data_IF_247899602380
#
_entry.id   IF_247899602380
#
_cell.length_a   1.000
_cell.length_b   1.000
_cell.length_c   1.000
_cell.angle_alpha   90.00
_cell.angle_beta   90.00
_cell.angle_gamma   90.00
#
_symmetry.space_group_name_H-M   'P 1'
#
loop_
_entity.id
_entity.type
_entity.pdbx_description
1 polymer ?
#
# COMPACT_ATOMS: atom_id res chain seq x y z
N UNK A 1 -8.37 -41.65 15.18
CA UNK A 1 -7.58 -41.36 14.61
C UNK A 1 -7.06 -39.42 14.52
N UNK A 2 -6.13 -39.07 14.12
CA UNK A 2 -6.03 -37.68 14.19
C UNK A 2 -6.24 -36.72 12.88
N UNK A 3 -6.77 -35.45 13.85
CA UNK A 3 -7.19 -34.45 12.41
C UNK A 3 -5.76 -33.96 11.79
N UNK A 4 -5.96 -34.16 10.77
CA UNK A 4 -4.31 -32.79 10.38
C UNK A 4 -4.83 -32.12 9.66
N UNK A 5 -4.16 -30.87 9.62
CA UNK A 5 -4.05 -29.46 10.14
C UNK A 5 -3.55 -29.11 8.25
N UNK A 6 -4.64 -28.44 7.55
CA UNK A 6 -4.40 -28.14 5.52
C UNK A 6 -3.43 -26.67 6.44
N UNK A 7 -2.05 -26.74 6.43
CA UNK A 7 -1.53 -25.37 6.21
C UNK A 7 -1.43 -24.68 4.36
N UNK A 8 -2.10 -23.91 4.37
CA UNK A 8 -2.17 -23.23 3.04
C UNK A 8 -0.78 -22.24 3.26
N UNK A 9 0.23 -22.91 2.07
CA UNK A 9 1.20 -21.72 2.40
C UNK A 9 1.28 -20.29 2.03
N UNK A 10 1.45 -19.34 2.36
CA UNK A 10 1.25 -18.27 1.84
C UNK A 10 2.39 -17.10 1.53
N UNK A 11 3.58 -17.96 1.68
CA UNK A 11 4.82 -17.49 1.14
C UNK A 11 4.78 -16.97 -0.12
N UNK A 12 3.42 -17.30 -1.09
CA UNK A 12 3.48 -16.62 -2.31
C UNK A 12 3.34 -15.30 -2.52
N UNK A 13 2.39 -14.62 -1.07
CA UNK A 13 1.88 -13.00 -1.14
C UNK A 13 2.82 -12.35 -0.63
N UNK A 14 4.03 -12.11 -0.55
CA UNK A 14 5.49 -10.93 -0.45
C UNK A 14 6.45 -11.24 -1.61
N UNK A 15 6.68 -9.90 -2.18
CA UNK A 15 7.25 -10.16 -3.70
C UNK A 15 8.45 -8.89 -3.19
N UNK A 16 8.30 -8.69 -1.95
CA UNK A 16 9.80 -7.37 -1.39
C UNK A 16 10.93 -7.81 -0.92
N UNK A 17 11.25 -9.46 -0.48
CA UNK A 17 12.29 -9.81 0.33
C UNK A 17 13.13 -10.42 -1.02
N UNK A 18 13.95 -10.01 -1.82
CA UNK A 18 15.01 -10.14 -2.61
C UNK A 18 16.05 -9.66 -3.09
N UNK A 19 16.25 -8.38 -3.07
CA UNK A 19 18.01 -8.18 -2.75
C UNK A 19 18.20 -7.92 -1.52
N UNK A 20 19.24 -8.22 -0.70
CA UNK A 20 20.69 -8.12 0.29
C UNK A 20 21.58 -8.75 0.20
N UNK A 21 22.37 -8.93 0.41
CA UNK A 21 24.17 -9.47 0.21
C UNK A 21 23.72 -10.94 1.53
N UNK A 22 24.99 -11.68 0.97
CA UNK A 22 25.27 -13.04 2.08
C UNK A 22 25.31 -12.26 3.58
N UNK A 23 25.03 -11.81 4.16
CA UNK A 23 25.34 -11.45 5.33
C UNK A 23 25.02 -12.08 6.77
N UNK A 24 25.83 -13.16 7.43
CA UNK A 24 25.30 -14.20 8.71
C UNK A 24 24.98 -13.72 9.51
N UNK A 25 23.25 -14.02 10.16
CA UNK A 25 22.70 -13.79 10.78
C UNK A 25 23.06 -13.45 12.13
N UNK A 26 23.73 -12.86 12.29
CA UNK A 26 24.17 -12.91 14.33
C UNK A 26 23.32 -12.90 14.61
N UNK A 27 22.63 -13.60 15.60
CA UNK A 27 21.20 -13.87 16.95
C UNK A 27 21.31 -12.79 17.73
N UNK A 28 20.85 -11.71 17.77
CA UNK A 28 20.84 -10.30 18.82
C UNK A 28 19.45 -10.98 19.31
N UNK A 29 19.91 -11.35 20.77
CA UNK A 29 18.83 -11.80 21.57
C UNK A 29 18.60 -10.41 21.99
N UNK A 30 17.55 -10.39 21.96
CA UNK A 30 16.95 -8.80 22.82
C UNK A 30 16.14 -9.39 24.01
N UNK A 31 16.96 -9.70 25.19
CA UNK A 31 16.11 -9.85 26.43
C UNK A 31 15.57 -8.64 26.86
N UNK A 32 13.96 -8.49 27.03
CA UNK A 32 13.31 -7.88 27.63
C UNK A 32 13.42 -7.19 28.90
N UNK A 33 13.68 -6.51 29.59
CA UNK A 33 13.56 -6.46 30.82
C UNK A 33 12.11 -6.18 31.42
N UNK A 34 12.23 -7.28 32.19
CA UNK A 34 10.89 -7.07 33.16
C UNK A 34 10.14 -6.59 33.70
N UNK A 35 9.53 -5.56 33.38
CA UNK A 35 9.13 -4.07 34.39
C UNK A 35 7.82 -4.82 35.11
N UNK A 36 7.64 -4.93 36.24
CA UNK A 36 6.69 -5.04 37.23
C UNK A 36 5.35 -4.24 37.33
N UNK A 37 4.51 -3.60 36.24
CA UNK A 37 3.85 -2.96 36.67
C UNK A 37 2.76 -3.54 37.08
N UNK A 38 2.70 -3.07 38.32
CA UNK A 38 1.21 -3.25 39.30
C UNK A 38 0.16 -2.59 38.39
N UNK A 39 -1.46 -3.46 38.64
CA UNK A 39 -2.49 -2.95 38.10
C UNK A 39 -3.32 -1.52 38.89
N UNK A 40 -2.34 -0.46 38.35
CA UNK A 40 -2.94 1.13 38.87
C UNK A 40 -4.38 1.31 37.69
N UNK A 41 -5.54 1.35 38.21
CA UNK A 41 -6.71 1.78 37.46
C UNK A 41 -6.59 3.19 37.11
N UNK A 42 -5.95 3.23 36.03
CA UNK A 42 -6.61 4.63 35.02
C UNK A 42 -7.97 4.20 34.24
N UNK A 43 -8.65 5.40 35.08
CA UNK A 43 -9.95 5.37 34.52
C UNK A 43 -9.59 6.37 32.72
N UNK A 44 -9.94 5.58 31.80
CA UNK A 44 -10.08 6.28 30.30
C UNK A 44 -10.91 7.41 30.43
N UNK A 45 -10.41 8.58 29.96
CA UNK A 45 -10.83 9.75 29.56
C UNK A 45 -12.34 9.84 28.99
N UNK A 46 -13.12 10.46 29.32
CA UNK A 46 -14.77 10.26 28.61
C UNK A 46 -15.14 10.53 27.70
N UNK A 47 -14.23 11.63 26.79
CA UNK A 47 -14.10 11.73 25.47
C UNK A 47 -14.55 10.49 24.55
N UNK A 48 -13.66 9.82 24.82
CA UNK A 48 -14.07 8.34 23.49
C UNK A 48 -15.14 7.86 23.79
N UNK A 49 -16.03 8.01 24.25
CA UNK A 49 -17.50 6.98 24.48
C UNK A 49 -19.10 8.14 24.22
N UNK A 50 -18.24 9.10 23.45
CA UNK A 50 -19.35 9.79 22.71
C UNK A 50 -19.54 9.57 21.07
N UNK A 51 -18.50 8.78 20.47
CA UNK A 51 -18.63 8.46 19.09
C UNK A 51 -19.41 7.48 18.51
N UNK A 52 -20.43 6.72 19.52
CA UNK A 52 -21.17 5.37 19.09
C UNK A 52 -22.46 5.12 19.84
N UNK A 53 -23.09 5.78 19.33
CA UNK A 53 -24.48 6.28 19.23
C UNK A 53 -25.21 5.96 18.57
N UNK A 54 -25.57 4.47 18.65
CA UNK A 54 -26.36 3.92 17.32
C UNK A 54 -27.81 4.20 17.07
N UNK A 55 -28.46 4.95 17.73
CA UNK A 55 -30.03 5.66 17.98
C UNK A 55 -29.81 6.68 17.03
N UNK A 56 -28.66 7.47 16.55
CA UNK A 56 -28.62 8.42 15.20
C UNK A 56 -28.74 8.17 14.26
N UNK A 57 -28.91 6.76 13.56
CA UNK A 57 -28.69 6.03 12.14
C UNK A 57 -30.16 6.36 11.77
N UNK A 58 -31.20 6.20 12.33
CA UNK A 58 -31.93 6.09 11.90
C UNK A 58 -33.34 7.16 11.42
N UNK A 59 -32.38 8.66 11.64
CA UNK A 59 -32.82 9.76 11.02
C UNK A 59 -32.81 9.83 9.46
N UNK A 60 -33.54 9.96 9.13
CA UNK A 60 -33.82 10.04 7.77
C UNK A 60 -33.60 11.82 7.53
N UNK A 61 -32.40 12.40 7.58
CA UNK A 61 -32.73 13.46 6.75
C UNK A 61 -33.06 13.81 5.90
N UNK A 62 -34.01 14.58 5.25
CA UNK A 62 -34.68 14.66 4.31
C UNK A 62 -33.62 16.13 3.45
N UNK A 63 -32.45 15.36 2.66
CA UNK A 63 -31.58 16.03 1.98
C UNK A 63 -32.21 16.78 1.03
N UNK A 64 -32.82 17.96 1.12
CA UNK A 64 -33.44 18.81 0.13
C UNK A 64 -32.21 18.80 -1.05
N UNK A 65 -32.32 18.27 -2.59
CA UNK A 65 -31.18 18.22 -3.44
C UNK A 65 -30.39 19.48 -3.54
N UNK A 66 -29.66 19.73 -3.28
CA UNK A 66 -28.58 20.78 -3.40
C UNK A 66 -28.26 20.91 -4.85
N UNK A 67 -28.45 21.67 -5.64
CA UNK A 67 -28.27 21.53 -7.02
C UNK A 67 -26.70 21.81 -7.31
N UNK A 68 -26.04 21.11 -7.47
CA UNK A 68 -25.12 20.74 -7.67
C UNK A 68 -24.12 21.53 -8.80
N UNK A 69 -23.43 22.45 -8.39
CA UNK A 69 -22.81 23.18 -9.30
C UNK A 69 -22.26 21.90 -10.16
N UNK A 70 -22.70 22.24 -11.49
CA UNK A 70 -21.35 21.24 -12.36
C UNK A 70 -20.25 21.74 -12.61
N UNK A 71 -19.24 21.67 -11.65
CA UNK A 71 -18.07 22.06 -11.83
C UNK A 71 -16.78 21.66 -13.57
N UNK A 72 -16.81 22.01 -14.01
CA UNK A 72 -16.05 22.02 -15.01
C UNK A 72 -15.31 20.63 -15.06
N UNK A 73 -14.94 19.71 -16.15
CA UNK A 73 -14.09 18.39 -15.73
C UNK A 73 -12.46 19.34 -15.56
N UNK A 74 -11.70 18.71 -14.91
CA UNK A 74 -10.64 19.61 -14.82
C UNK A 74 -9.62 19.89 -16.36
N UNK A 75 -8.88 20.36 -16.11
CA UNK A 75 -8.42 20.42 -17.75
C UNK A 75 -7.90 19.07 -18.03
N UNK A 76 -7.52 18.53 -19.22
CA UNK A 76 -7.20 17.75 -19.42
C UNK A 76 -5.46 17.94 -19.49
N UNK A 77 -4.97 17.14 -18.77
CA UNK A 77 -3.14 17.51 -18.10
C UNK A 77 -2.82 17.10 -19.26
N UNK A 78 -2.74 17.30 -20.42
CA UNK A 78 -1.98 15.92 -21.84
C UNK A 78 -0.40 15.74 -21.34
N UNK A 79 -0.86 14.28 -20.95
CA UNK A 79 0.50 13.35 -20.46
C UNK A 79 1.18 13.47 -21.40
N UNK A 80 2.78 13.61 -20.97
CA UNK A 80 3.64 13.17 -22.33
C UNK A 80 3.78 11.63 -22.57
N UNK A 81 3.67 11.30 -23.94
CA UNK A 81 3.00 9.65 -24.44
C UNK A 81 4.35 8.28 -23.53
N UNK A 82 5.37 9.09 -23.79
CA UNK A 82 6.45 8.52 -23.66
C UNK A 82 7.12 7.31 -22.48
N UNK A 83 6.12 7.50 -21.56
CA UNK A 83 5.72 6.14 -20.41
C UNK A 83 5.38 5.36 -20.60
N UNK A 84 4.39 5.34 -21.53
CA UNK A 84 2.86 4.21 -21.48
C UNK A 84 3.42 3.26 -22.54
N UNK A 85 3.97 3.62 -23.64
CA UNK A 85 4.58 2.80 -24.35
C UNK A 85 5.45 1.46 -24.31
N UNK A 86 6.15 1.84 -23.12
CA UNK A 86 7.36 0.25 -23.10
C UNK A 86 6.51 0.00 -21.66
N UNK A 87 5.27 -0.16 -21.47
CA UNK A 87 4.71 -0.69 -20.91
C UNK A 87 3.37 -1.65 -21.93
N UNK A 88 3.05 -0.79 -22.71
CA UNK A 88 1.58 -1.73 -23.93
C UNK A 88 2.12 -2.37 -24.11
N UNK A 89 3.44 -3.35 -24.69
CA UNK A 89 4.29 -3.36 -25.80
C UNK A 89 4.42 -4.63 -24.70
N UNK A 90 4.66 -5.16 -23.70
CA UNK A 90 4.82 -6.19 -22.75
C UNK A 90 3.46 -6.74 -22.70
N UNK A 91 2.00 -6.12 -22.80
CA UNK A 91 0.99 -6.91 -22.76
C UNK A 91 0.39 -7.41 -24.42
N UNK A 92 0.98 -6.54 -25.50
CA UNK A 92 0.80 -7.04 -27.02
C UNK A 92 1.52 -8.88 -27.06
N UNK A 93 2.48 -8.97 -26.50
CA UNK A 93 3.12 -10.24 -26.79
C UNK A 93 1.97 -10.94 -26.03
N UNK A 94 1.47 -11.40 -25.43
CA UNK A 94 0.38 -12.19 -24.92
C UNK A 94 -0.81 -12.26 -25.75
N UNK A 95 -1.31 -11.74 -26.59
CA UNK A 95 -2.67 -11.98 -27.33
C UNK A 95 -2.34 -13.30 -28.37
N UNK A 96 -1.56 -14.18 -27.53
CA UNK A 96 -2.25 -15.99 -28.16
C UNK A 96 -3.27 -15.59 -28.64
N UNK A 97 -3.96 -16.48 -29.78
CA UNK A 97 -5.00 -17.18 -29.61
C UNK A 97 -5.62 -18.34 -28.50
N UNK A 98 -6.76 -18.10 -27.60
CA UNK A 98 -6.96 -18.34 -26.44
C UNK A 98 -6.87 -20.10 -26.95
N UNK A 99 -6.13 -21.45 -26.80
CA UNK A 99 -5.77 -22.35 -26.80
C UNK A 99 -7.40 -23.40 -26.69
N UNK A 100 -7.88 -24.20 -27.37
CA UNK A 100 -8.97 -24.27 -27.38
C UNK A 100 -8.74 -25.86 -26.69
N UNK A 101 -7.43 -26.47 -26.02
CA UNK A 101 -7.44 -27.33 -25.02
C UNK A 101 -8.01 -27.02 -24.09
N UNK A 102 -7.66 -25.49 -23.60
CA UNK A 102 -7.92 -25.31 -21.85
C UNK A 102 -9.61 -24.95 -21.44
N UNK A 103 -10.13 -26.19 -22.04
CA UNK A 103 -11.65 -26.13 -21.82
C UNK A 103 -12.07 -26.63 -19.98
N UNK A 104 -12.28 -25.70 -19.40
CA UNK A 104 -12.67 -25.74 -17.58
C UNK A 104 -13.21 -27.38 -17.70
N UNK A 105 -12.89 -27.41 -16.54
CA UNK A 105 -13.18 -28.99 -15.55
C UNK A 105 -14.71 -28.76 -15.67
N UNK A 106 -15.62 -27.73 -15.07
CA UNK A 106 -17.15 -28.07 -15.69
C UNK A 106 -17.77 -28.45 -17.04
N UNK A 107 -16.66 -27.30 -17.96
CA UNK A 107 -17.08 -27.27 -19.42
C UNK A 107 -17.23 -28.90 -19.94
N UNK A 108 -16.41 -30.01 -19.36
CA UNK A 108 -15.90 -31.42 -19.61
C UNK A 108 -16.90 -32.14 -18.73
N UNK A 109 -17.56 -31.91 -17.50
CA UNK A 109 -18.43 -32.46 -16.69
C UNK A 109 -19.74 -32.40 -17.53
N UNK A 110 -20.36 -31.03 -17.83
CA UNK A 110 -21.56 -30.47 -18.68
C UNK A 110 -21.51 -31.06 -20.19
N UNK A 111 -20.35 -31.51 -20.38
CA UNK A 111 -20.18 -31.94 -21.72
C UNK A 111 -20.34 -33.70 -21.22
N UNK A 112 -19.72 -34.29 -20.71
CA UNK A 112 -20.09 -35.98 -20.03
C UNK A 112 -21.93 -35.79 -19.77
N UNK A 113 -22.15 -34.86 -18.69
CA UNK A 113 -24.01 -34.82 -18.49
C UNK A 113 -24.56 -35.27 -19.78
N UNK A 114 -24.46 -34.26 -20.44
CA UNK A 114 -25.11 -34.12 -22.44
C UNK A 114 -25.29 -35.42 -22.54
N UNK A 115 -23.49 -36.10 -22.98
CA UNK A 115 -23.79 -36.96 -23.29
C UNK A 115 -24.64 -38.09 -22.43
N UNK A 116 -24.89 -38.37 -21.41
CA UNK A 116 -25.56 -39.18 -20.02
C UNK A 116 -27.64 -39.05 -20.60
N UNK A 117 -27.50 -38.20 -21.14
CA UNK A 117 -28.65 -37.90 -21.19
C UNK A 117 -29.94 -39.44 -21.44
N UNK A 118 -29.54 -40.39 -22.45
CA UNK A 118 -30.58 -41.52 -22.66
C UNK A 118 -30.59 -42.42 -21.63
N UNK A 119 -30.18 -41.93 -20.58
CA UNK A 119 -29.80 -43.44 -19.65
C UNK A 119 -30.46 -42.70 -18.01
N UNK A 120 -30.61 -41.58 -17.73
CA UNK A 120 -31.26 -40.42 -16.71
C UNK A 120 -32.27 -40.88 -16.10
N UNK A 121 -32.41 -41.79 -15.59
CA UNK A 121 -33.04 -42.23 -14.31
C UNK A 121 -32.64 -43.11 -13.53
N UNK A 122 -33.16 -43.80 -12.44
CA UNK A 122 -33.80 -43.07 -11.05
C UNK A 122 -31.84 -43.05 -10.07
N UNK A 123 -32.45 -42.45 -9.06
CA UNK A 123 -31.39 -42.46 -8.14
C UNK A 123 -30.18 -41.52 -9.04
N UNK A 124 -29.89 -40.34 -9.33
CA UNK A 124 -28.86 -39.73 -8.89
C UNK A 124 -28.40 -39.77 -7.30
N UNK A 125 -27.36 -40.61 -6.91
CA UNK A 125 -27.21 -40.58 -5.57
C UNK A 125 -26.99 -39.03 -4.58
N UNK A 126 -27.30 -39.33 -3.45
CA UNK A 126 -26.71 -38.19 -2.53
C UNK A 126 -25.41 -38.60 -2.25
N UNK A 127 -24.43 -39.25 -2.64
CA UNK A 127 -23.67 -40.03 -2.34
C UNK A 127 -22.45 -39.13 -3.54
N UNK A 128 -23.00 -38.86 -4.94
CA UNK A 128 -22.25 -37.85 -5.69
C UNK A 128 -21.63 -36.73 -5.05
N UNK A 129 -22.25 -36.21 -3.93
CA UNK A 129 -22.08 -34.82 -3.23
C UNK A 129 -21.40 -35.07 -2.06
N UNK A 130 -21.50 -36.36 -1.21
CA UNK A 130 -20.99 -36.71 -0.42
C UNK A 130 -19.54 -37.79 -0.35
N UNK A 131 -19.40 -38.28 -1.45
CA UNK A 131 -17.84 -39.04 -1.70
C UNK A 131 -16.97 -38.38 -2.81
N UNK A 132 -15.58 -38.42 -2.67
CA UNK A 132 -14.88 -37.75 -3.08
C UNK A 132 -15.05 -37.78 -4.72
N UNK A 133 -15.29 -36.76 -5.38
CA UNK A 133 -15.86 -37.24 -6.67
C UNK A 133 -14.69 -37.63 -7.74
N UNK A 134 -13.44 -37.57 -7.16
CA UNK A 134 -13.02 -38.53 -7.96
C UNK A 134 -12.77 -39.94 -7.78
N UNK A 135 -13.36 -40.21 -7.16
CA UNK A 135 -13.05 -41.68 -6.90
C UNK A 135 -14.34 -42.27 -7.51
N UNK A 136 -15.42 -42.08 -7.30
CA UNK A 136 -17.05 -42.50 -8.16
C UNK A 136 -16.18 -42.14 -9.65
N UNK A 137 -15.58 -41.26 -9.99
CA UNK A 137 -15.19 -41.27 -11.59
C UNK A 137 -14.54 -42.46 -12.25
N UNK A 138 -14.32 -43.53 -11.05
CA UNK A 138 -13.60 -44.75 -11.35
C UNK A 138 -14.31 -45.87 -11.44
N UNK A 139 -15.44 -45.98 -10.31
CA UNK A 139 -16.46 -46.84 -10.81
C UNK A 139 -17.61 -46.70 -11.49
N UNK A 140 -17.63 -46.04 -11.99
CA UNK A 140 -18.31 -45.47 -12.81
C UNK A 140 -18.33 -46.40 -14.15
N UNK A 141 -16.99 -46.67 -14.58
CA UNK A 141 -17.03 -46.92 -15.64
C UNK A 141 -17.02 -48.99 -15.86
N UNK A 142 -17.20 -49.09 -14.29
CA UNK A 142 -17.43 -50.63 -14.06
C UNK A 142 -18.55 -51.61 -14.05
N UNK A 143 -20.05 -50.54 -13.80
CA UNK A 143 -21.16 -51.32 -13.03
C UNK A 143 -22.29 -50.15 -14.05
N UNK A 144 -23.12 -50.75 -15.38
CA UNK A 144 -23.72 -50.47 -16.71
C UNK A 144 -24.80 -51.67 -16.60
N UNK A 145 -26.01 -52.01 -15.64
CA UNK A 145 -26.28 -52.97 -16.07
C UNK A 145 -27.88 -52.62 -15.69
N UNK A 146 -28.92 -52.90 -15.80
CA UNK A 146 -30.60 -52.45 -15.20
C UNK A 146 -30.58 -51.31 -14.71
N UNK A 147 -32.41 -50.25 -14.64
CA UNK A 147 -33.42 -51.56 -15.52
C UNK A 147 -34.43 -51.24 -14.02
N UNK A 148 -35.91 -50.73 -14.38
CA UNK A 148 -36.38 -50.31 -15.50
C UNK A 148 -37.01 -48.89 -15.28
N UNK A 149 -37.49 -48.98 -13.75
CA UNK A 149 -37.96 -47.17 -13.59
C UNK A 149 -37.03 -46.12 -14.08
N UNK A 150 -36.24 -46.60 -14.21
CA UNK A 150 -34.76 -46.01 -15.21
C UNK A 150 -35.59 -45.09 -16.17
N UNK A 151 -34.59 -43.88 -16.78
CA UNK A 151 -35.08 -43.32 -17.91
C UNK A 151 -35.50 -41.96 -17.20
N UNK A 152 -37.41 -40.94 -15.82
CA UNK A 152 -37.98 -39.54 -15.29
C UNK A 152 -36.86 -38.84 -13.89
N UNK A 153 -36.97 -39.52 -12.90
CA UNK A 153 -36.34 -38.78 -11.95
C UNK A 153 -34.96 -38.09 -12.01
N UNK A 154 -33.84 -38.97 -12.43
CA UNK A 154 -32.99 -38.16 -12.83
C UNK A 154 -32.92 -37.04 -13.86
N UNK A 155 -34.00 -36.75 -14.51
CA UNK A 155 -34.02 -35.88 -15.70
C UNK A 155 -34.41 -34.58 -14.67
N UNK A 156 -35.13 -34.80 -13.73
CA UNK A 156 -35.28 -33.53 -12.81
C UNK A 156 -34.31 -33.44 -12.46
N UNK A 157 -33.32 -34.10 -11.61
CA UNK A 157 -32.20 -33.94 -10.87
C UNK A 157 -31.13 -33.46 -11.76
N UNK A 158 -31.35 -33.74 -13.49
CA UNK A 158 -30.19 -33.48 -13.81
C UNK A 158 -30.10 -32.12 -14.54
N UNK A 159 -31.68 -31.64 -14.68
CA UNK A 159 -31.65 -30.13 -15.11
C UNK A 159 -31.62 -29.53 -13.51
N UNK A 160 -31.98 -29.55 -12.32
CA UNK A 160 -31.58 -29.16 -11.45
C UNK A 160 -29.80 -28.72 -11.13
N UNK A 161 -29.40 -29.66 -11.48
CA UNK A 161 -27.57 -30.11 -11.47
C UNK A 161 -26.87 -29.10 -12.73
N UNK A 162 -27.70 -28.86 -13.78
CA UNK A 162 -27.17 -28.28 -15.01
C UNK A 162 -27.59 -26.62 -14.65
N UNK A 163 -28.90 -26.21 -14.04
CA UNK A 163 -29.07 -25.00 -13.00
C UNK A 163 -27.83 -24.66 -12.86
N UNK A 164 -27.69 -25.41 -11.85
CA UNK A 164 -26.81 -25.14 -10.78
C UNK A 164 -25.21 -25.02 -11.17
N UNK A 165 -25.08 -25.57 -12.35
CA UNK A 165 -23.87 -25.50 -12.75
C UNK A 165 -23.31 -24.29 -13.85
N UNK A 166 -24.84 -23.60 -14.33
CA UNK A 166 -25.11 -22.32 -14.79
C UNK A 166 -24.69 -21.14 -14.33
N UNK A 167 -25.89 -21.63 -13.07
CA UNK A 167 -25.39 -20.61 -11.70
C UNK A 167 -23.66 -20.56 -11.64
N UNK A 168 -23.36 -21.49 -10.98
CA UNK A 168 -22.02 -21.11 -10.56
C UNK A 168 -20.92 -20.92 -11.73
N UNK A 169 -21.41 -20.95 -13.06
CA UNK A 169 -20.14 -20.56 -14.12
C UNK A 169 -20.69 -18.89 -14.58
N UNK A 170 -22.24 -18.73 -13.87
CA UNK A 170 -22.39 -17.23 -13.96
C UNK A 170 -21.48 -16.11 -12.72
N UNK A 171 -21.44 -16.87 -11.45
CA UNK A 171 -20.67 -16.36 -10.39
C UNK A 171 -19.29 -16.82 -10.58
N UNK A 172 -18.67 -17.59 -11.60
CA UNK A 172 -17.24 -17.52 -11.74
C UNK A 172 -17.43 -16.63 -12.61
N UNK A 173 -17.77 -16.12 -13.94
CA UNK A 173 -17.78 -15.06 -14.59
C UNK A 173 -17.84 -13.72 -13.99
N UNK A 174 -18.83 -13.56 -12.87
CA UNK A 174 -18.68 -12.25 -11.86
C UNK A 174 -17.43 -11.78 -11.30
N UNK A 175 -16.91 -13.22 -10.68
CA UNK A 175 -15.81 -12.96 -9.57
C UNK A 175 -14.11 -12.42 -10.81
N UNK A 176 -14.88 -13.33 -12.07
CA UNK A 176 -13.38 -12.91 -12.11
C UNK A 176 -13.28 -11.03 -12.87
N UNK A 177 -14.58 -10.74 -13.37
CA UNK A 177 -14.71 -9.46 -13.33
C UNK A 177 -14.35 -8.26 -12.10
N UNK A 178 -14.64 -8.96 -10.82
CA UNK A 178 -14.32 -8.35 -9.72
C UNK A 178 -12.67 -8.56 -9.55
N UNK A 179 -11.71 -9.53 -9.68
CA UNK A 179 -10.60 -9.88 -9.84
C UNK A 179 -9.51 -8.18 -10.94
N UNK A 180 -10.22 -8.79 -11.78
CA UNK A 180 -9.99 -7.54 -13.21
C UNK A 180 -9.77 -6.13 -12.32
N UNK A 181 -11.06 -6.14 -11.96
CA UNK A 181 -11.39 -4.32 -11.49
C UNK A 181 -10.67 -3.98 -10.53
N UNK A 182 -10.15 -5.28 -9.13
CA UNK A 182 -9.70 -4.72 -7.79
C UNK A 182 -7.89 -4.93 -8.60
N UNK A 183 -7.37 -5.44 -9.58
CA UNK A 183 -6.52 -5.17 -10.03
C UNK A 183 -6.24 -3.51 -10.44
N UNK A 184 -7.52 -3.30 -11.33
CA UNK A 184 -7.12 -2.11 -11.76
C UNK A 184 -6.99 -0.93 -11.06
N UNK A 185 -8.12 -1.36 -9.99
CA UNK A 185 -8.15 0.02 -8.63
C UNK A 185 -6.82 -0.14 -7.96
N UNK A 186 -5.91 -1.12 -7.74
CA UNK A 186 -4.85 -1.55 -6.69
C UNK A 186 -3.64 -0.66 -7.81
N UNK A 187 -3.33 -0.65 -9.21
CA UNK A 187 -2.66 -0.01 -9.92
C UNK A 187 -3.24 1.78 -10.62
N UNK A 188 -4.20 1.36 -10.05
CA UNK A 188 -4.70 3.18 -9.75
C UNK A 188 -4.05 3.72 -8.16
N UNK A 189 -4.41 3.23 -7.48
CA UNK A 189 -3.48 3.43 -5.79
C UNK A 189 -2.04 3.94 -5.92
N UNK A 190 -1.40 2.58 -6.51
CA UNK A 190 0.26 2.74 -6.44
C UNK A 190 0.36 4.05 -7.37
N UNK A 191 -0.42 4.23 -8.16
CA UNK A 191 -0.09 5.69 -9.35
C UNK A 191 -0.50 6.93 -8.64
N UNK A 192 -1.32 7.08 -7.55
CA UNK A 192 -2.00 7.83 -6.75
C UNK A 192 -0.70 8.01 -5.57
N UNK A 193 -0.18 6.97 -4.89
CA UNK A 193 1.04 6.99 -4.05
C UNK A 193 2.32 7.85 -4.48
N UNK A 194 2.74 7.49 -5.71
CA UNK A 194 3.80 7.94 -6.43
C UNK A 194 3.60 9.36 -6.68
N UNK A 195 2.07 9.78 -7.02
CA UNK A 195 2.26 11.09 -7.52
C UNK A 195 1.93 12.13 -5.63
N UNK A 196 1.41 11.67 -4.60
CA UNK A 196 1.38 11.94 -3.22
C UNK A 196 3.41 11.99 -2.91
N UNK A 197 4.20 11.08 -2.98
CA UNK A 197 5.19 11.06 -2.97
C UNK A 197 5.98 12.05 -3.12
N UNK A 198 5.61 12.42 -4.83
CA UNK A 198 6.06 13.47 -5.67
C UNK A 198 5.89 14.77 -5.20
N UNK A 199 4.60 15.38 -4.70
CA UNK A 199 3.92 16.56 -4.16
C UNK A 199 5.05 16.76 -2.57
N UNK A 200 4.60 15.80 -1.76
CA UNK A 200 5.53 15.78 -0.65
C UNK A 200 6.89 16.41 -0.51
N UNK A 201 7.93 15.85 -1.68
CA UNK A 201 9.36 15.73 -2.15
C UNK A 201 9.57 17.34 -2.70
N UNK A 202 8.22 17.81 -3.84
CA UNK A 202 8.19 19.22 -3.82
C UNK A 202 7.63 20.26 -2.60
N UNK A 203 6.83 20.01 -1.98
CA UNK A 203 6.67 21.04 -0.46
C UNK A 203 7.85 21.23 0.30
N UNK A 204 8.22 19.90 0.36
CA UNK A 204 9.53 20.39 1.43
C UNK A 204 10.68 21.14 0.66
N UNK A 205 10.63 20.73 -0.86
CA UNK A 205 11.71 21.67 -1.09
C UNK A 205 11.38 23.37 -1.47
N UNK A 206 10.00 23.48 -1.72
CA UNK A 206 9.68 24.81 -1.80
C UNK A 206 9.37 25.41 0.23
N UNK A 207 9.47 24.89 1.05
CA UNK A 207 9.44 24.54 2.18
C UNK A 207 11.07 24.86 2.39
N UNK A 208 11.87 24.49 2.57
CA UNK A 208 13.58 24.31 2.54
C UNK A 208 14.09 26.24 1.83
N UNK A 209 13.52 26.45 0.66
CA UNK A 209 13.31 27.70 0.16
C UNK A 209 13.23 28.58 0.85
N UNK A 210 11.77 28.60 1.39
CA UNK A 210 11.14 29.85 2.03
C UNK A 210 11.90 29.97 3.54
N UNK A 211 12.32 28.86 4.22
CA UNK A 211 13.37 29.24 5.48
C UNK A 211 14.74 29.42 4.95
N UNK A 212 15.25 29.62 4.15
CA UNK A 212 17.14 30.03 3.71
C UNK A 212 16.70 31.02 3.38
N UNK A 213 15.39 32.15 2.67
CA UNK A 213 15.18 33.48 2.44
C UNK A 213 14.07 34.31 3.50
N UNK A 214 13.53 33.60 4.48
CA UNK A 214 12.84 33.81 5.61
C UNK A 214 13.68 35.14 6.85
N UNK A 215 13.39 36.33 6.35
CA UNK A 215 14.23 36.87 7.38
C UNK A 215 13.67 37.03 8.97
N UNK A 216 14.39 37.12 10.12
CA UNK A 216 14.28 36.54 11.29
C UNK A 216 13.95 38.12 11.98
N UNK A 217 13.20 38.29 12.88
CA UNK A 217 12.89 39.30 13.56
C UNK A 217 13.94 40.21 13.94
N UNK A 218 14.34 41.05 13.82
CA UNK A 218 15.46 42.17 14.34
C UNK A 218 15.78 41.67 15.91
N UNK A 219 14.85 41.18 16.69
CA UNK A 219 15.05 40.83 18.29
C UNK A 219 15.85 39.44 18.27
N UNK A 220 15.71 38.37 17.26
CA UNK A 220 16.45 37.06 17.39
C UNK A 220 17.69 37.15 16.14
N UNK A 221 17.96 38.29 15.44
CA UNK A 221 19.00 38.08 14.31
C UNK A 221 20.52 37.77 15.10
N UNK A 222 21.71 37.14 14.46
CA UNK A 222 22.33 36.88 15.26
C UNK A 222 23.69 37.85 14.74
N UNK A 223 24.18 37.46 16.04
CA UNK A 223 25.30 38.88 16.45
C UNK A 223 26.33 38.67 16.31
N UNK A 224 27.44 38.63 14.74
CA UNK A 224 28.91 38.25 15.10
C UNK A 224 29.57 39.44 15.90
N UNK A 225 30.88 38.78 16.34
CA UNK A 225 31.72 39.56 17.10
C UNK A 225 32.27 40.87 16.93
N UNK A 226 32.17 40.69 15.39
CA UNK A 226 32.45 42.08 14.88
C UNK A 226 31.18 43.57 14.64
N UNK A 227 30.41 43.08 15.30
CA UNK A 227 28.85 43.41 15.41
C UNK A 227 28.07 43.39 14.05
N UNK A 228 28.50 42.61 13.14
CA UNK A 228 27.36 42.49 11.80
C UNK A 228 26.47 41.46 12.25
N UNK A 229 25.38 41.49 11.62
CA UNK A 229 23.68 40.95 11.63
C UNK A 229 23.78 40.26 10.88
N UNK A 230 23.45 38.79 11.04
CA UNK A 230 22.61 37.61 9.85
C UNK A 230 21.39 37.56 10.51
N UNK A 231 20.31 37.87 9.39
CA UNK A 231 19.12 37.36 9.51
C UNK A 231 18.32 35.90 9.12
N UNK A 232 18.84 35.33 8.33
CA UNK A 232 18.23 34.15 7.63
C UNK A 232 19.60 33.26 7.32
N UNK A 233 19.36 31.90 6.60
CA UNK A 233 20.57 30.87 6.53
C UNK A 233 21.50 31.09 5.22
N UNK A 234 20.54 32.18 4.15
CA UNK A 234 21.45 32.79 3.13
C UNK A 234 22.62 33.80 3.32
N UNK A 235 22.11 34.32 4.63
CA UNK A 235 23.43 35.74 4.88
C UNK A 235 24.33 34.75 5.78
N UNK A 236 23.92 33.62 6.44
CA UNK A 236 24.66 32.99 7.02
C UNK A 236 25.68 32.17 6.18
N UNK A 237 25.09 31.83 5.28
CA UNK A 237 26.29 30.83 4.24
C UNK A 237 27.03 31.81 3.69
N UNK A 238 26.62 32.99 2.99
CA UNK A 238 27.58 34.33 2.50
C UNK A 238 28.45 34.49 3.37
N UNK A 239 28.03 35.09 4.74
CA UNK A 239 28.96 35.48 5.70
C UNK A 239 29.95 34.44 6.05
N UNK A 240 29.81 33.01 6.08
CA UNK A 240 31.15 31.79 6.57
C UNK A 240 31.78 31.80 5.15
N UNK A 241 31.76 32.44 3.94
CA UNK A 241 32.78 31.98 3.02
C UNK A 241 33.99 33.20 3.24
N UNK A 242 33.57 34.05 3.74
CA UNK A 242 34.86 35.25 3.90
C UNK A 242 34.56 35.74 5.37
N UNK A 243 34.26 35.30 6.50
CA UNK A 243 34.52 35.34 7.86
C UNK A 243 35.45 34.99 8.51
N UNK A 244 36.07 35.95 9.43
CA UNK A 244 37.62 35.74 9.76
C UNK A 244 37.72 35.01 10.60
N UNK A 245 39.12 34.17 10.65
CA UNK A 245 39.26 33.22 11.49
C UNK A 245 39.01 33.44 13.07
N UNK A 246 39.31 34.49 13.89
CA UNK A 246 38.96 34.76 14.92
C UNK A 246 37.22 35.45 15.44
N UNK A 247 36.71 35.52 14.42
CA UNK A 247 35.13 35.59 14.86
C UNK A 247 34.44 34.48 14.33
N UNK A 248 34.95 33.34 13.78
CA UNK A 248 34.15 32.30 13.40
C UNK A 248 34.64 31.60 15.06
N UNK A 249 35.76 31.67 15.61
CA UNK A 249 36.37 30.95 16.43
C UNK A 249 35.73 31.48 18.16
N UNK A 250 35.43 32.38 17.74
CA UNK A 250 34.50 33.20 18.67
C UNK A 250 32.82 32.25 19.11
N UNK A 251 32.66 31.89 18.22
CA UNK A 251 31.27 31.44 18.14
C UNK A 251 31.25 29.72 17.76
N UNK A 252 32.41 29.13 17.71
CA UNK A 252 32.74 27.77 16.97
C UNK A 252 33.87 27.20 17.67
N UNK A 253 34.12 26.62 19.05
CA UNK A 253 34.89 25.38 19.53
C UNK A 253 34.86 24.63 19.84
N UNK A 254 35.64 23.46 20.22
CA UNK A 254 35.56 22.02 20.86
C UNK A 254 34.57 22.25 21.92
N UNK A 255 33.52 23.27 22.53
CA UNK A 255 32.78 23.01 23.86
C UNK A 255 31.11 23.88 23.15
N UNK A 256 31.32 24.23 22.02
CA UNK A 256 29.90 25.24 21.85
C UNK A 256 29.90 25.71 19.92
N UNK A 257 28.66 25.43 19.42
CA UNK A 257 28.73 26.37 18.50
C UNK A 257 27.89 27.02 17.96
N UNK A 258 27.93 27.99 18.38
CA UNK A 258 26.10 29.42 18.72
C UNK A 258 25.42 29.10 17.55
N UNK A 259 26.38 29.19 16.18
CA UNK A 259 25.05 29.33 14.83
C UNK A 259 24.25 28.41 15.18
N UNK A 260 24.67 27.47 15.30
CA UNK A 260 23.94 25.78 15.45
C UNK A 260 23.02 26.06 16.42
N UNK A 261 23.14 26.41 17.59
CA UNK A 261 22.18 26.55 18.95
C UNK A 261 20.67 27.83 18.08
N UNK A 262 21.40 28.47 17.41
CA UNK A 262 20.84 29.41 17.00
C UNK A 262 19.86 28.98 15.85
N UNK A 263 20.20 28.28 14.83
CA UNK A 263 19.35 27.37 13.73
C UNK A 263 18.23 26.27 14.64
N UNK A 264 18.47 26.15 16.05
CA UNK A 264 18.07 25.06 16.64
C UNK A 264 16.79 26.14 17.02
N UNK A 265 16.88 26.84 18.07
CA UNK A 265 16.58 27.57 19.01
C UNK A 265 15.23 28.91 18.46
N UNK A 266 15.86 29.60 17.07
CA UNK A 266 15.09 30.88 16.72
C UNK A 266 14.91 29.95 15.48
N UNK A 267 15.29 29.01 14.94
CA UNK A 267 14.67 28.88 13.52
C UNK A 267 14.05 27.27 13.39
N UNK A 268 13.70 26.61 14.03
CA UNK A 268 13.24 25.41 14.64
C UNK A 268 13.89 24.48 13.78
N UNK A 269 14.87 25.01 13.32
CA UNK A 269 15.54 23.32 12.61
C UNK A 269 16.19 22.92 12.72
N UNK A 270 16.27 21.68 13.53
CA UNK A 270 16.84 20.96 14.43
C UNK A 270 17.69 20.03 13.94
N UNK A 271 16.99 19.82 12.63
CA UNK A 271 18.08 18.24 12.06
C UNK A 271 19.86 19.43 11.21
N UNK A 272 19.09 20.42 11.07
CA UNK A 272 20.61 21.26 10.37
C UNK A 272 21.27 21.29 11.78
N UNK A 273 20.57 22.10 12.63
CA UNK A 273 21.41 22.36 13.77
C UNK A 273 22.21 20.72 14.26
N UNK A 274 21.77 19.79 14.11
CA UNK A 274 22.33 18.55 14.57
C UNK A 274 23.25 17.62 13.36
N UNK A 275 23.21 18.85 12.17
CA UNK A 275 24.37 18.85 11.26
C UNK A 275 24.98 19.73 11.37
N UNK A 276 24.84 20.91 11.68
CA UNK A 276 25.83 22.44 11.88
C UNK A 276 27.10 21.41 13.21
N UNK A 277 26.55 20.96 14.23
CA UNK A 277 27.22 21.07 15.42
C UNK A 277 28.27 19.74 15.26
N UNK A 278 28.44 19.12 14.11
CA UNK A 278 29.31 18.55 13.92
C UNK A 278 30.90 19.00 12.85
N UNK A 279 30.30 20.25 12.74
CA UNK A 279 31.17 20.86 11.46
C UNK A 279 31.80 22.00 12.59
N UNK A 280 33.64 21.78 12.66
CA UNK A 280 34.93 21.99 13.57
C UNK A 280 35.27 23.18 12.69
N UNK A 281 35.02 23.31 11.64
CA UNK A 281 35.95 23.89 10.55
C UNK A 281 34.70 25.14 10.05
N UNK A 282 35.50 26.08 9.68
CA UNK A 282 33.88 27.30 8.99
C UNK A 282 33.10 26.62 7.45
N UNK A 283 34.40 25.95 6.55
CA UNK A 283 34.10 25.01 5.34
C UNK A 283 33.26 23.82 5.56
N UNK A 284 33.40 23.47 6.19
CA UNK A 284 32.52 22.27 7.11
C UNK A 284 31.37 22.66 7.37
N UNK A 285 31.18 24.09 8.02
CA UNK A 285 29.76 24.63 8.04
C UNK A 285 29.27 25.14 7.28
N UNK A 286 29.95 25.96 6.65
CA UNK A 286 29.48 26.59 5.24
C UNK A 286 28.55 24.93 3.77
N UNK A 287 29.35 24.39 4.15
CA UNK A 287 28.93 22.62 3.29
C UNK A 287 27.46 22.44 4.03
N UNK A 288 28.02 22.12 4.63
CA UNK A 288 26.04 21.73 5.63
C UNK A 288 25.13 22.37 5.83
N UNK A 289 25.43 23.64 5.53
CA UNK A 289 24.00 24.78 5.36
C UNK A 289 23.89 24.61 3.30
N UNK A 290 25.06 24.28 3.10
CA UNK A 290 24.58 24.20 1.84
C UNK A 290 24.12 23.12 1.02
N UNK A 291 24.43 21.98 1.48
CA UNK A 291 23.97 20.70 1.01
C UNK A 291 22.43 21.03 1.54
N UNK A 292 21.76 21.20 2.83
CA UNK A 292 20.91 21.06 3.41
C UNK A 292 20.25 22.04 2.31
N UNK A 293 20.61 23.47 1.82
CA UNK A 293 19.59 24.34 1.48
C UNK A 293 19.42 23.88 -0.58
N UNK A 294 20.38 23.17 -0.79
CA UNK A 294 20.03 23.03 -2.16
C UNK A 294 20.37 21.66 -2.97
N UNK A 295 20.99 20.47 -1.80
CA UNK A 295 21.34 19.15 -2.99
C UNK A 295 19.75 18.45 -2.26
N UNK A 296 18.65 18.63 -2.41
CA UNK A 296 17.26 18.23 -2.19
C UNK A 296 16.82 18.29 -3.72
#
# INVERSE_FOLDING_TARGET
>A
MGLGNLYFDVSFLNPFKKRAGNGNPTKVSYKLPAQSVSPEKKELPEVSKRLLDPSLLDKKVAVEPQKIVSLAPPPEMKAEPKIVEMKAERHRQHQAEPDESAKSFFSNLSRHLVKEENYLHTHLPRQVLEKNLFAEMQTFWNGKKEGMDRVLYNKAIKTDLMDKIEELQALELEWQKLQLEHERLKDQLASKEILIDNHIKQMKKTFKKMHLSSDINPEYQFILSNGVKIKNLYELHDNLKDMDPQVFSHHVNPHKNDFATWVHDVMGLSELAENMKKAESREELGRVVEEWAFKS
#
